data_IF_995386014265
#
_entry.id   IF_995386014265
#
_cell.length_a   1.000
_cell.length_b   1.000
_cell.length_c   1.000
_cell.angle_alpha   90.00
_cell.angle_beta   90.00
_cell.angle_gamma   90.00
#
_symmetry.space_group_name_H-M   'P 1'
#
loop_
_entity.id
_entity.type
_entity.pdbx_description
1 polymer ?
#
# COMPACT_ATOMS: atom_id res chain seq x y z
N UNK A 1 15.06 -36.87 14.22
CA UNK A 1 15.05 -35.46 13.19
C UNK A 1 15.52 -36.20 11.89
N UNK A 2 14.21 -35.58 10.85
CA UNK A 2 14.51 -36.51 9.87
C UNK A 2 14.92 -35.14 8.50
N UNK A 3 16.35 -35.62 7.97
CA UNK A 3 16.64 -34.77 7.12
C UNK A 3 16.56 -35.20 5.59
N UNK A 4 15.89 -34.04 4.78
CA UNK A 4 15.95 -34.32 3.30
C UNK A 4 17.26 -32.96 2.61
N UNK A 5 17.44 -33.31 1.91
CA UNK A 5 19.11 -32.39 0.89
C UNK A 5 19.92 -31.70 2.30
N UNK A 6 20.62 -31.90 2.93
CA UNK A 6 21.93 -31.99 3.18
C UNK A 6 22.90 -30.69 3.01
N UNK A 7 23.11 -30.70 1.07
CA UNK A 7 23.56 -30.17 0.70
C UNK A 7 23.71 -28.58 0.78
N UNK A 8 22.55 -28.26 1.21
CA UNK A 8 22.73 -26.40 0.83
C UNK A 8 22.76 -26.02 2.35
N UNK A 9 22.88 -24.30 1.79
CA UNK A 9 23.08 -23.43 2.67
C UNK A 9 22.43 -23.22 4.37
N UNK A 10 20.66 -23.34 3.72
CA UNK A 10 20.15 -22.28 4.68
C UNK A 10 19.36 -23.99 4.94
N UNK A 11 19.41 -24.25 6.58
CA UNK A 11 18.02 -25.27 7.30
C UNK A 11 17.10 -24.83 7.74
N UNK A 12 16.02 -25.12 7.47
CA UNK A 12 14.88 -24.93 7.83
C UNK A 12 14.36 -26.31 8.52
N UNK A 13 13.35 -25.85 9.69
CA UNK A 13 12.83 -26.79 10.61
C UNK A 13 11.58 -26.55 10.45
N UNK A 14 10.74 -27.78 9.52
CA UNK A 14 9.24 -27.89 9.09
C UNK A 14 8.71 -28.82 10.27
N UNK A 15 8.39 -27.72 11.35
CA UNK A 15 7.45 -28.16 12.82
C UNK A 15 6.16 -28.80 12.15
N UNK A 16 6.55 -30.25 12.41
CA UNK A 16 5.56 -31.34 12.05
C UNK A 16 5.11 -31.80 13.66
N UNK A 17 4.80 -31.27 14.95
CA UNK A 17 4.44 -32.04 16.18
C UNK A 17 3.43 -32.64 16.01
N UNK A 18 2.57 -33.16 14.83
CA UNK A 18 1.46 -33.93 14.71
C UNK A 18 1.58 -35.27 14.84
N UNK A 19 0.61 -35.69 15.66
CA UNK A 19 1.23 -36.80 16.64
C UNK A 19 1.54 -38.46 16.21
N UNK A 20 1.23 -38.95 15.16
CA UNK A 20 0.88 -40.27 14.30
C UNK A 20 2.32 -40.54 13.54
N UNK A 21 3.69 -41.32 14.09
CA UNK A 21 4.28 -42.01 13.25
C UNK A 21 3.29 -42.92 12.40
N UNK A 22 3.56 -43.39 11.20
CA UNK A 22 2.76 -43.58 9.69
C UNK A 22 2.24 -44.40 9.21
N UNK A 23 1.31 -43.95 8.78
CA UNK A 23 0.49 -44.92 7.24
C UNK A 23 0.16 -43.87 5.95
N UNK A 24 0.02 -43.00 5.94
CA UNK A 24 -0.09 -42.32 4.56
C UNK A 24 1.05 -41.57 4.17
N UNK A 25 1.09 -41.98 2.76
CA UNK A 25 2.06 -41.11 1.87
C UNK A 25 1.49 -39.60 1.64
N UNK A 26 2.14 -38.52 1.68
CA UNK A 26 1.87 -37.22 1.61
C UNK A 26 2.71 -37.32 -0.08
N UNK A 27 1.41 -36.99 -0.88
CA UNK A 27 2.71 -36.36 -2.27
C UNK A 27 3.80 -37.15 -2.48
N UNK A 28 4.49 -37.02 -3.40
CA UNK A 28 5.56 -38.26 -3.86
C UNK A 28 6.89 -37.96 -2.86
N UNK A 29 6.70 -36.88 -2.05
CA UNK A 29 8.58 -36.49 -1.30
C UNK A 29 8.55 -36.22 0.10
N UNK A 30 6.95 -36.32 0.65
CA UNK A 30 6.80 -36.20 2.19
C UNK A 30 6.00 -37.53 3.14
N UNK A 31 6.76 -37.76 3.88
CA UNK A 31 5.57 -38.88 4.42
C UNK A 31 5.36 -38.09 6.18
N UNK A 32 3.97 -38.05 6.33
CA UNK A 32 3.53 -37.43 7.43
C UNK A 32 2.32 -38.38 8.23
N UNK A 33 2.09 -38.02 9.31
CA UNK A 33 1.66 -39.16 10.24
C UNK A 33 -0.11 -39.61 9.86
N UNK A 34 -0.44 -40.29 9.73
CA UNK A 34 -1.97 -40.49 9.61
C UNK A 34 -3.23 -39.56 10.40
N UNK A 35 -4.08 -39.59 8.82
CA UNK A 35 -5.47 -39.09 9.63
C UNK A 35 -6.33 -40.12 9.88
N UNK A 36 -6.82 -39.89 11.26
CA UNK A 36 -7.97 -40.86 12.24
C UNK A 36 -9.13 -40.15 11.90
N UNK A 37 -9.58 -39.27 11.93
CA UNK A 37 -10.21 -38.24 11.99
C UNK A 37 -10.18 -36.73 11.13
N UNK A 38 -10.91 -35.87 10.60
CA UNK A 38 -11.34 -34.72 10.26
C UNK A 38 -11.13 -33.49 11.11
N UNK A 39 -10.91 -33.88 12.10
CA UNK A 39 -10.42 -33.05 13.59
C UNK A 39 -9.25 -32.42 13.54
N UNK A 40 -9.66 -30.71 13.57
CA UNK A 40 -8.42 -29.73 14.07
C UNK A 40 -8.43 -29.53 12.29
N UNK A 41 -9.02 -30.10 11.32
CA UNK A 41 -8.30 -30.01 9.72
C UNK A 41 -9.19 -30.98 8.56
N UNK A 42 -9.35 -29.84 7.46
CA UNK A 42 -10.67 -29.91 6.79
C UNK A 42 -10.51 -31.73 6.27
N UNK A 43 -11.92 -31.95 5.85
CA UNK A 43 -12.66 -33.29 5.42
C UNK A 43 -11.63 -34.06 3.89
N UNK A 44 -12.67 -34.99 3.50
CA UNK A 44 -11.55 -35.85 2.57
C UNK A 44 -12.02 -35.60 1.09
N UNK A 45 -12.90 -34.43 1.29
CA UNK A 45 -13.64 -34.33 -0.01
C UNK A 45 -12.67 -32.39 -0.18
N UNK A 46 -12.47 -31.80 0.69
CA UNK A 46 -11.80 -30.39 0.46
C UNK A 46 -10.50 -30.51 -0.14
N UNK A 47 -10.44 -30.22 -1.83
CA UNK A 47 -9.43 -30.69 -2.67
C UNK A 47 -7.96 -29.43 -2.36
N UNK A 48 -7.38 -28.63 -1.45
CA UNK A 48 -6.85 -28.12 -0.98
C UNK A 48 -5.63 -28.53 0.13
N UNK A 49 -5.79 -30.06 -0.05
CA UNK A 49 -4.94 -30.54 1.06
C UNK A 49 -3.83 -31.16 0.90
N UNK A 50 -2.51 -31.50 1.25
CA UNK A 50 -1.40 -32.49 1.41
C UNK A 50 -0.62 -32.41 0.37
N UNK A 51 -0.89 -31.95 -1.19
CA UNK A 51 -0.71 -32.11 -2.11
C UNK A 51 0.28 -30.30 -2.13
N UNK A 52 -0.44 -29.58 -1.73
CA UNK A 52 0.22 -28.68 -1.70
C UNK A 52 0.98 -28.36 -1.23
N UNK A 53 1.33 -28.76 0.59
CA UNK A 53 2.95 -29.10 1.13
C UNK A 53 3.90 -29.75 0.15
N UNK A 54 3.48 -31.10 -0.30
CA UNK A 54 4.51 -31.97 -1.14
C UNK A 54 5.12 -30.34 -2.48
N UNK A 55 4.32 -29.58 -3.27
CA UNK A 55 4.57 -28.72 -4.35
C UNK A 55 5.74 -27.61 -2.84
N UNK A 56 4.91 -27.22 -2.28
CA UNK A 56 5.94 -26.45 -1.33
C UNK A 56 7.01 -26.71 -0.80
N UNK A 57 7.31 -28.01 -0.54
CA UNK A 57 8.50 -28.90 -0.06
C UNK A 57 9.67 -28.98 -1.14
N UNK A 58 8.74 -29.57 -2.65
CA UNK A 58 9.26 -29.65 -3.93
C UNK A 58 10.25 -28.35 -4.54
N UNK A 59 9.58 -26.90 -4.02
CA UNK A 59 9.46 -25.71 -4.42
C UNK A 59 11.02 -25.14 -3.24
N UNK A 60 10.38 -25.41 -1.65
CA UNK A 60 11.27 -25.03 -1.03
C UNK A 60 12.85 -26.11 -0.72
N UNK A 61 12.63 -27.42 -1.45
CA UNK A 61 13.92 -28.11 -1.42
C UNK A 61 14.93 -27.79 -2.08
N UNK A 62 14.80 -27.05 -3.27
CA UNK A 62 15.70 -26.25 -4.43
C UNK A 62 16.84 -25.34 -3.75
N UNK A 63 16.20 -24.66 -2.43
CA UNK A 63 16.79 -23.92 -2.49
C UNK A 63 17.28 -24.26 -0.25
N UNK A 64 16.64 -25.04 0.09
CA UNK A 64 17.00 -24.61 1.51
C UNK A 64 16.83 -26.90 2.09
N UNK A 65 17.56 -26.79 3.23
CA UNK A 65 18.26 -28.19 3.55
C UNK A 65 16.88 -28.21 4.74
N UNK A 66 15.70 -29.27 4.33
CA UNK A 66 14.89 -29.67 4.75
C UNK A 66 14.80 -30.61 6.38
N UNK A 67 14.42 -30.03 7.38
CA UNK A 67 14.51 -30.98 8.56
C UNK A 67 13.01 -31.06 8.88
N UNK A 68 12.77 -32.01 10.00
CA UNK A 68 11.26 -32.29 10.47
C UNK A 68 11.88 -32.97 12.32
N UNK A 69 10.72 -32.56 12.57
CA UNK A 69 11.48 -33.00 14.85
C UNK A 69 10.11 -33.18 15.66
N UNK A 70 9.83 -34.37 16.03
CA UNK A 70 8.50 -33.84 16.96
C UNK A 70 9.35 -33.62 18.22
N UNK A 71 10.20 -33.28 18.80
CA UNK A 71 11.28 -33.30 20.42
C UNK A 71 10.44 -31.45 20.48
N UNK A 72 10.36 -31.47 21.56
CA UNK A 72 9.90 -29.88 22.21
C UNK A 72 11.00 -29.16 21.47
N UNK A 73 10.51 -27.87 21.12
CA UNK A 73 11.69 -26.84 21.29
C UNK A 73 12.44 -26.49 22.10
N UNK A 74 13.67 -26.91 21.90
CA UNK A 74 15.38 -26.62 22.62
C UNK A 74 16.30 -26.00 22.10
N UNK A 75 17.00 -25.00 23.23
CA UNK A 75 17.81 -24.89 22.37
C UNK A 75 19.45 -25.83 21.71
N UNK A 76 19.11 -26.88 21.83
CA UNK A 76 19.91 -27.96 21.32
C UNK A 76 18.97 -28.58 20.20
N UNK A 77 17.71 -28.14 19.90
CA UNK A 77 17.18 -28.60 18.87
C UNK A 77 17.38 -27.79 17.72
N UNK A 78 17.26 -26.09 17.73
CA UNK A 78 17.53 -25.37 17.19
C UNK A 78 18.66 -24.72 17.27
N UNK A 79 19.98 -25.64 17.55
CA UNK A 79 21.32 -25.55 17.39
C UNK A 79 21.84 -26.05 15.50
N UNK A 80 22.25 -24.45 15.14
CA UNK A 80 22.36 -25.06 13.60
C UNK A 80 21.05 -24.80 13.20
N UNK A 81 19.86 -24.56 12.82
CA UNK A 81 18.71 -24.36 12.17
C UNK A 81 18.64 -22.71 11.97
N UNK A 82 18.60 -22.17 10.81
CA UNK A 82 18.44 -20.69 10.24
C UNK A 82 16.71 -20.76 10.09
N UNK A 83 15.73 -21.16 10.16
CA UNK A 83 14.35 -21.08 9.90
C UNK A 83 13.14 -22.01 10.67
N UNK A 84 12.98 -22.02 11.52
CA UNK A 84 11.43 -23.08 11.90
C UNK A 84 9.72 -22.17 11.37
N UNK A 85 9.54 -23.28 10.68
CA UNK A 85 8.25 -22.71 10.32
C UNK A 85 7.11 -23.82 11.14
N UNK A 86 5.90 -22.96 11.61
CA UNK A 86 5.16 -23.88 12.53
C UNK A 86 4.00 -23.86 11.77
N UNK A 87 2.83 -25.25 11.23
CA UNK A 87 2.00 -24.64 10.58
C UNK A 87 0.94 -25.19 11.85
N UNK A 88 -0.04 -24.37 11.77
CA UNK A 88 -1.61 -24.86 12.25
C UNK A 88 -1.55 -25.65 13.31
N UNK A 89 -1.24 -25.22 14.81
CA UNK A 89 -1.21 -26.08 15.64
C UNK A 89 -2.86 -27.15 16.76
N UNK A 90 -2.52 -28.01 16.47
CA UNK A 90 -3.64 -29.19 16.79
C UNK A 90 -4.33 -28.39 17.72
N UNK A 91 -5.94 -28.20 18.13
CA UNK A 91 -6.58 -27.94 19.25
C UNK A 91 -6.61 -28.97 20.16
N UNK A 92 -6.27 -28.86 20.99
CA UNK A 92 -6.39 -29.63 22.51
C UNK A 92 -7.69 -30.68 23.01
N UNK A 93 -8.63 -29.05 22.26
CA UNK A 93 -10.18 -29.51 22.63
C UNK A 93 -10.62 -30.37 21.45
N UNK A 94 -10.12 -31.00 20.43
CA UNK A 94 -10.58 -31.61 19.70
C UNK A 94 -9.70 -32.49 19.67
N UNK A 95 -8.29 -32.59 19.70
CA UNK A 95 -7.32 -33.78 19.72
C UNK A 95 -6.70 -34.03 21.05
N UNK A 96 -7.31 -35.19 22.33
CA UNK A 96 -7.05 -35.16 23.61
C UNK A 96 -5.57 -35.07 23.69
N UNK A 97 -4.76 -36.09 22.78
CA UNK A 97 -3.57 -35.85 23.27
C UNK A 97 -2.73 -34.66 22.20
N UNK A 98 -3.17 -33.69 21.40
CA UNK A 98 -2.44 -32.62 21.04
C UNK A 98 -1.77 -31.95 22.10
N UNK A 99 -0.58 -31.72 21.55
CA UNK A 99 0.65 -31.76 22.67
C UNK A 99 0.81 -30.01 22.04
N UNK A 100 0.45 -28.66 22.82
CA UNK A 100 0.50 -27.59 22.99
C UNK A 100 2.19 -27.01 22.97
N UNK A 101 2.37 -26.28 22.47
CA UNK A 101 3.69 -25.06 22.32
C UNK A 101 4.11 -24.72 24.22
N UNK A 102 4.61 -25.68 24.93
CA UNK A 102 4.58 -24.90 26.38
C UNK A 102 5.65 -23.56 26.34
N UNK A 103 5.30 -22.75 27.73
CA UNK A 103 5.81 -21.72 27.96
C UNK A 103 7.46 -21.79 28.17
N UNK A 104 8.39 -22.59 28.18
CA UNK A 104 9.77 -23.14 28.38
C UNK A 104 9.68 -23.18 26.68
N UNK A 105 9.23 -23.92 25.46
CA UNK A 105 9.05 -23.51 24.61
C UNK A 105 8.88 -22.18 24.02
N UNK A 106 8.07 -21.51 24.34
CA UNK A 106 7.56 -20.12 23.61
C UNK A 106 8.83 -19.10 24.12
N UNK A 107 9.70 -19.43 25.13
CA UNK A 107 10.95 -18.67 25.39
C UNK A 107 11.94 -19.13 24.80
N UNK A 108 12.58 -20.57 24.51
CA UNK A 108 13.15 -20.67 23.20
C UNK A 108 12.73 -20.19 22.25
N UNK A 109 11.88 -20.08 21.61
CA UNK A 109 11.82 -19.34 20.14
C UNK A 109 11.93 -18.04 20.17
N UNK A 110 11.30 -17.05 21.16
CA UNK A 110 11.39 -15.54 21.41
C UNK A 110 13.14 -15.45 21.52
N UNK A 111 14.09 -16.50 21.96
CA UNK A 111 15.35 -16.23 22.54
C UNK A 111 16.07 -17.04 20.67
N UNK A 112 15.46 -17.86 19.99
CA UNK A 112 16.21 -17.96 19.07
C UNK A 112 15.91 -17.17 17.79
N UNK A 113 14.87 -16.15 17.85
CA UNK A 113 14.72 -15.23 16.91
C UNK A 113 15.60 -13.82 17.40
N UNK A 114 15.33 -13.87 18.71
CA UNK A 114 16.34 -12.96 19.46
C UNK A 114 17.91 -12.83 18.71
N UNK A 115 18.29 -14.11 18.54
CA UNK A 115 19.77 -14.47 18.00
C UNK A 115 19.91 -14.87 16.69
N UNK A 116 18.68 -14.31 16.20
CA UNK A 116 18.99 -14.34 14.17
C UNK A 116 18.39 -15.13 14.03
N UNK A 117 17.59 -16.14 14.02
CA UNK A 117 16.91 -17.33 13.56
C UNK A 117 15.92 -16.73 12.94
N UNK A 118 15.04 -17.32 12.38
CA UNK A 118 13.69 -16.97 11.13
C UNK A 118 12.46 -18.36 11.77
N UNK A 119 11.43 -17.18 12.26
CA UNK A 119 10.18 -17.77 12.81
C UNK A 119 8.87 -17.84 12.01
N UNK A 120 8.19 -18.49 11.21
CA UNK A 120 7.34 -18.96 10.62
C UNK A 120 5.89 -19.30 11.50
N UNK A 121 4.80 -18.67 11.13
CA UNK A 121 3.84 -18.98 11.94
C UNK A 121 2.68 -19.28 10.52
N UNK A 122 2.30 -20.62 10.01
CA UNK A 122 0.95 -20.54 9.49
C UNK A 122 -0.15 -20.44 10.45
N UNK A 123 -1.33 -19.36 10.13
CA UNK A 123 -2.21 -19.46 11.20
C UNK A 123 -3.53 -19.10 10.57
N UNK A 124 -4.92 -19.22 10.48
CA UNK A 124 -5.98 -19.46 9.51
C UNK A 124 -7.18 -19.07 10.70
N UNK A 125 -8.27 -18.63 9.53
CA UNK A 125 -9.62 -17.67 10.06
C UNK A 125 -10.20 -19.03 11.14
N UNK A 126 -10.56 -18.39 12.52
CA UNK A 126 -11.21 -18.89 13.40
C UNK A 126 -12.35 -18.73 13.28
N UNK A 127 -13.80 -19.87 13.39
CA UNK A 127 -15.21 -19.58 13.23
C UNK A 127 -15.97 -20.69 14.41
N UNK A 128 -17.34 -20.40 14.90
CA UNK A 128 -17.23 -20.68 15.82
C UNK A 128 -18.28 -22.20 14.80
N UNK A 129 -18.82 -21.97 14.13
CA UNK A 129 -19.54 -22.69 12.76
C UNK A 129 -18.41 -24.31 12.62
N UNK A 130 -16.95 -23.68 12.42
CA UNK A 130 -15.76 -24.36 12.05
C UNK A 130 -14.67 -25.00 13.13
N UNK A 131 -15.62 -25.45 14.29
CA UNK A 131 -14.87 -25.93 15.80
C UNK A 131 -14.11 -26.96 14.98
N UNK A 132 -14.67 -27.67 14.28
CA UNK A 132 -13.94 -28.90 13.54
C UNK A 132 -12.63 -28.78 12.69
N UNK A 133 -12.60 -27.18 12.47
CA UNK A 133 -10.96 -26.97 11.70
C UNK A 133 -10.38 -25.83 12.58
N UNK A 134 -10.82 -25.73 14.01
CA UNK A 134 -9.92 -24.80 15.10
C UNK A 134 -8.20 -25.52 15.65
N UNK A 135 -7.93 -24.69 15.93
CA UNK A 135 -6.30 -24.59 16.28
C UNK A 135 -6.00 -23.84 17.20
N UNK A 136 -4.88 -24.54 18.30
CA UNK A 136 -4.29 -24.23 19.10
C UNK A 136 -4.23 -22.82 19.56
N UNK A 137 -5.03 -21.93 20.63
CA UNK A 137 -5.04 -21.02 20.44
C UNK A 137 -4.17 -19.43 21.14
N UNK A 138 -4.09 -20.60 22.76
CA UNK A 138 -3.98 -20.29 23.85
C UNK A 138 -2.62 -20.19 23.85
N UNK A 139 -1.18 -20.74 23.69
CA UNK A 139 0.04 -20.40 23.31
C UNK A 139 0.36 -19.93 22.31
N UNK A 140 -0.54 -19.98 20.81
CA UNK A 140 0.27 -19.25 20.14
C UNK A 140 -0.41 -17.63 19.75
N UNK A 141 -1.30 -17.63 21.17
CA UNK A 141 -1.57 -16.14 20.89
C UNK A 141 -0.66 -15.53 22.02
N UNK A 142 0.07 -16.52 23.31
CA UNK A 142 1.34 -16.29 23.83
C UNK A 142 2.41 -16.40 23.23
N UNK A 143 2.80 -16.90 22.02
CA UNK A 143 3.84 -16.64 21.23
C UNK A 143 4.17 -15.43 20.80
N UNK A 144 2.76 -14.99 19.60
CA UNK A 144 2.70 -13.77 18.60
C UNK A 144 2.69 -13.18 19.78
N UNK A 145 1.97 -12.35 20.89
CA UNK A 145 1.93 -11.54 21.74
C UNK A 145 4.08 -11.10 22.34
N UNK A 146 4.59 -12.16 22.22
CA UNK A 146 6.13 -12.38 22.82
C UNK A 146 6.77 -11.36 21.70
N UNK A 147 6.23 -10.94 20.34
CA UNK A 147 6.46 -10.23 19.04
C UNK A 147 5.92 -9.31 19.04
N UNK A 148 5.04 -8.61 19.64
CA UNK A 148 4.30 -7.71 19.56
C UNK A 148 3.11 -7.82 18.85
N UNK A 149 2.69 -8.81 18.49
CA UNK A 149 1.26 -9.49 17.64
C UNK A 149 0.22 -9.94 18.29
N UNK A 150 -0.64 -9.12 17.51
CA UNK A 150 -2.17 -9.90 17.92
C UNK A 150 -2.73 -10.84 16.94
N UNK A 151 -3.15 -11.51 17.59
CA UNK A 151 -4.11 -12.87 16.26
C UNK A 151 -5.77 -12.36 17.14
N UNK A 152 -6.67 -11.98 16.10
CA UNK A 152 -8.53 -12.01 16.84
C UNK A 152 -8.85 -12.79 16.62
N UNK A 153 -9.87 -13.25 17.17
CA UNK A 153 -11.30 -14.83 16.97
C UNK A 153 -12.40 -14.71 16.71
N UNK A 154 -12.04 -13.69 15.14
CA UNK A 154 -13.43 -13.28 14.36
C UNK A 154 -13.09 -13.85 13.14
N UNK A 155 -14.03 -13.96 12.48
CA UNK A 155 -13.98 -14.20 10.71
C UNK A 155 -13.59 -12.80 9.55
N UNK A 156 -12.73 -11.85 10.57
CA UNK A 156 -12.38 -10.61 10.09
C UNK A 156 -11.36 -11.47 8.76
N UNK A 157 -12.05 -11.44 7.32
CA UNK A 157 -11.09 -11.85 6.46
C UNK A 157 -10.31 -10.09 6.10
N UNK A 158 -9.14 -10.38 5.94
CA UNK A 158 -8.00 -9.57 5.26
C UNK A 158 -8.81 -9.09 4.16
N UNK A 159 -9.86 -10.02 3.09
CA UNK A 159 -10.01 -9.83 1.19
C UNK A 159 -12.02 -9.14 1.83
N UNK A 160 -12.45 -8.90 3.11
CA UNK A 160 -13.51 -8.46 2.91
C UNK A 160 -14.07 -6.85 2.20
N UNK A 161 -12.70 -6.65 0.92
CA UNK A 161 -13.19 -4.95 0.76
C UNK A 161 -14.26 -4.86 -0.09
N UNK A 162 -14.95 -3.59 -0.62
CA UNK A 162 -15.57 -3.06 -1.58
C UNK A 162 -15.35 -4.34 -3.00
N UNK A 163 -16.25 -4.88 -3.01
CA UNK A 163 -16.28 -5.92 -4.96
C UNK A 163 -16.71 -4.37 -5.69
N UNK A 164 -16.07 -3.91 -6.40
CA UNK A 164 -16.13 -2.53 -7.06
C UNK A 164 -17.24 -3.40 -8.13
N UNK A 165 -17.08 -4.61 -8.41
CA UNK A 165 -17.78 -5.65 -9.54
C UNK A 165 -18.93 -5.35 -9.37
N UNK A 166 -19.88 -4.89 -8.55
CA UNK A 166 -20.85 -4.95 -7.77
C UNK A 166 -21.55 -4.25 -8.02
N UNK A 167 -20.94 -3.26 -8.19
CA UNK A 167 -21.60 -1.75 -8.85
C UNK A 167 -21.07 -1.25 -10.42
N UNK A 168 -22.67 -0.95 -11.24
CA UNK A 168 -22.87 -1.42 -12.70
C UNK A 168 -22.16 -0.16 -12.66
N UNK A 169 -22.05 0.41 -12.85
CA UNK A 169 -21.65 1.96 -12.89
C UNK A 169 -21.12 2.76 -11.75
N UNK A 170 -19.80 3.65 -11.30
CA UNK A 170 -19.90 4.34 -10.53
C UNK A 170 -19.27 6.35 -11.18
N UNK A 171 -19.73 6.97 -10.90
CA UNK A 171 -19.53 8.24 -11.53
C UNK A 171 -18.89 9.48 -10.31
N UNK A 172 -17.69 10.00 -10.82
CA UNK A 172 -17.04 10.60 -9.77
C UNK A 172 -16.68 12.22 -10.54
N UNK A 173 -17.12 13.16 -9.68
CA UNK A 173 -16.19 14.89 -10.00
C UNK A 173 -15.06 14.64 -9.45
N UNK A 174 -14.45 14.83 -10.49
CA UNK A 174 -12.58 15.26 -10.56
C UNK A 174 -12.90 16.23 -10.10
N UNK A 175 -11.77 17.51 -9.34
CA UNK A 175 -11.28 19.09 -8.78
C UNK A 175 -10.10 18.83 -8.35
N UNK A 176 -9.12 19.45 -9.51
CA UNK A 176 -7.78 19.67 -8.83
C UNK A 176 -7.59 21.34 -9.53
N UNK A 177 -7.36 22.03 -7.92
CA UNK A 177 -6.65 22.79 -8.06
C UNK A 177 -4.96 23.30 -7.70
N UNK A 178 -4.38 23.98 -8.13
CA UNK A 178 -3.16 24.48 -7.95
C UNK A 178 -2.58 25.72 -8.03
N UNK A 179 -1.39 26.38 -6.82
CA UNK A 179 -1.65 27.44 -6.25
C UNK A 179 0.00 27.83 -6.60
N UNK A 180 0.91 28.63 -7.13
CA UNK A 180 2.20 28.76 -7.10
C UNK A 180 2.33 30.32 -6.51
N UNK A 181 3.02 30.20 -5.43
CA UNK A 181 3.90 31.13 -4.97
C UNK A 181 5.54 31.46 -5.19
N UNK A 182 5.62 32.26 -6.66
CA UNK A 182 6.65 32.18 -7.26
C UNK A 182 7.10 33.93 -7.17
N UNK A 183 7.94 34.87 -6.72
CA UNK A 183 8.11 36.04 -6.46
C UNK A 183 8.54 36.55 -7.94
N UNK A 184 8.05 37.62 -8.19
CA UNK A 184 8.21 38.23 -9.29
C UNK A 184 9.72 38.60 -9.90
N UNK A 185 10.81 39.04 -8.67
CA UNK A 185 12.55 38.70 -8.76
C UNK A 185 13.04 37.58 -9.40
N UNK A 186 11.97 36.33 -9.28
CA UNK A 186 12.69 35.50 -9.38
C UNK A 186 12.63 34.78 -10.69
N UNK A 187 13.67 34.33 -11.64
CA UNK A 187 13.40 34.25 -13.22
C UNK A 187 12.34 32.91 -13.27
N UNK A 188 12.45 31.91 -12.42
CA UNK A 188 10.76 31.19 -12.73
C UNK A 188 9.39 31.52 -13.02
N UNK A 189 9.20 33.09 -12.63
CA UNK A 189 8.06 33.81 -12.48
C UNK A 189 7.86 34.58 -14.12
N UNK A 190 9.22 34.02 -14.70
CA UNK A 190 8.86 34.48 -16.32
C UNK A 190 8.48 33.29 -17.20
N UNK A 191 8.55 31.89 -16.80
CA UNK A 191 7.91 31.03 -17.47
C UNK A 191 6.71 30.79 -17.83
N UNK A 192 6.35 30.65 -19.04
CA UNK A 192 4.47 30.69 -19.68
C UNK A 192 4.20 29.66 -18.99
N UNK A 193 3.14 30.31 -18.26
CA UNK A 193 1.47 29.31 -17.68
C UNK A 193 0.57 29.82 -18.45
N UNK A 194 0.22 29.11 -19.58
CA UNK A 194 -1.09 29.05 -19.92
C UNK A 194 -2.10 28.84 -19.88
N UNK A 195 -2.21 27.97 -19.09
CA UNK A 195 -3.42 27.58 -17.99
C UNK A 195 -3.86 27.98 -16.83
N UNK A 196 -3.10 29.35 -16.77
CA UNK A 196 -3.16 29.89 -15.30
C UNK A 196 -3.96 30.44 -15.62
N UNK A 197 -4.74 31.16 -14.50
CA UNK A 197 -5.28 32.58 -13.88
C UNK A 197 -4.69 33.53 -12.51
N UNK A 198 -4.64 34.46 -12.93
CA UNK A 198 -4.02 35.12 -11.40
C UNK A 198 -5.34 35.54 -10.50
N UNK A 199 -5.29 34.72 -9.30
CA UNK A 199 -5.57 35.11 -8.03
C UNK A 199 -4.96 36.74 -7.24
N UNK A 200 -5.92 37.26 -7.09
CA UNK A 200 -5.62 38.71 -6.43
C UNK A 200 -6.02 38.95 -4.86
N UNK A 201 -5.75 37.95 -4.52
CA UNK A 201 -6.38 37.99 -2.78
C UNK A 201 -5.86 39.92 -2.33
N UNK A 202 -5.19 40.79 -2.70
CA UNK A 202 -5.08 41.43 -2.34
C UNK A 202 -4.30 42.43 -3.00
N UNK A 203 -4.28 43.89 -3.97
CA UNK A 203 -3.78 44.78 -4.60
C UNK A 203 -2.31 44.30 -5.38
N UNK A 204 -1.76 43.79 -4.40
CA UNK A 204 -0.18 43.95 -4.58
C UNK A 204 0.10 42.51 -4.56
N UNK A 205 -0.49 41.77 -4.74
CA UNK A 205 -0.44 39.74 -4.19
C UNK A 205 -1.00 39.31 -5.76
N UNK A 206 -0.36 39.09 -6.69
CA UNK A 206 -1.00 38.13 -7.75
C UNK A 206 -0.13 36.95 -7.55
N UNK A 207 -1.12 35.47 -7.39
CA UNK A 207 -1.03 34.41 -7.16
C UNK A 207 -1.46 33.59 -8.47
N UNK A 208 -0.43 33.16 -9.51
CA UNK A 208 -0.93 32.44 -10.48
C UNK A 208 -1.76 30.80 -10.20
N UNK A 209 -3.04 30.28 -10.58
CA UNK A 209 -3.14 29.44 -10.06
C UNK A 209 -4.38 28.71 -11.85
N UNK A 210 -4.57 27.15 -11.11
CA UNK A 210 -4.95 26.88 -12.11
C UNK A 210 -5.84 25.85 -11.37
N UNK A 211 -7.13 25.85 -12.45
CA UNK A 211 -8.52 24.35 -12.34
C UNK A 211 -8.55 23.22 -13.44
N UNK A 212 -8.59 22.36 -13.09
CA UNK A 212 -9.19 21.36 -13.87
C UNK A 212 -10.09 20.38 -13.52
N UNK A 213 -10.95 20.17 -14.13
CA UNK A 213 -11.92 19.42 -13.92
C UNK A 213 -12.49 18.32 -14.60
N UNK A 214 -13.16 16.92 -14.13
CA UNK A 214 -13.54 16.06 -15.09
C UNK A 214 -14.59 15.46 -14.46
N UNK A 215 -15.46 14.44 -15.22
CA UNK A 215 -15.72 13.17 -14.28
C UNK A 215 -15.41 12.14 -15.05
N UNK A 216 -15.66 11.06 -14.14
CA UNK A 216 -14.86 9.88 -14.32
C UNK A 216 -15.69 8.64 -14.10
N UNK A 217 -16.22 7.90 -14.78
CA UNK A 217 -16.79 7.00 -14.88
C UNK A 217 -15.76 5.51 -14.85
N UNK A 218 -16.20 5.03 -13.95
CA UNK A 218 -15.74 3.74 -13.32
C UNK A 218 -16.47 2.60 -13.37
N UNK A 219 -16.11 1.71 -14.54
CA UNK A 219 -16.49 -0.09 -14.74
C UNK A 219 -15.58 -0.60 -14.17
N UNK A 220 -16.18 -1.83 -13.53
CA UNK A 220 -15.63 -3.03 -12.58
C UNK A 220 -16.24 -3.98 -12.98
N UNK A 221 -14.49 -5.01 -13.06
CA UNK A 221 -15.38 -6.49 -13.27
C UNK A 221 -14.46 -7.40 -12.61
N UNK A 222 -15.09 -8.29 -11.96
CA UNK A 222 -14.41 -9.70 -11.56
C UNK A 222 -13.19 -9.99 -12.30
N UNK A 223 -12.14 -9.90 -11.67
CA UNK A 223 -11.26 -10.84 -12.41
C UNK A 223 -10.94 -12.39 -11.51
N UNK A 224 -12.00 -13.34 -11.77
CA UNK A 224 -11.46 -15.00 -11.02
C UNK A 224 -10.58 -15.61 -10.91
N UNK A 225 -9.50 -15.61 -11.89
CA UNK A 225 -8.03 -16.20 -12.05
C UNK A 225 -7.27 -15.21 -11.14
N UNK A 226 -7.04 -13.98 -11.31
CA UNK A 226 -6.20 -13.48 -10.10
C UNK A 226 -7.06 -13.01 -8.63
N UNK A 227 -8.40 -13.38 -8.52
CA UNK A 227 -9.37 -12.99 -7.31
C UNK A 227 -9.10 -11.85 -7.24
N UNK A 228 -8.94 -10.88 -8.09
CA UNK A 228 -9.07 -9.25 -8.06
C UNK A 228 -10.11 -8.40 -9.07
N UNK A 229 -10.00 -7.31 -8.72
CA UNK A 229 -11.21 -6.09 -9.88
C UNK A 229 -10.08 -5.39 -10.63
N UNK A 230 -10.37 -5.83 -11.80
CA UNK A 230 -10.03 -4.70 -13.64
C UNK A 230 -10.90 -3.59 -13.61
N UNK A 231 -10.48 -2.65 -13.40
CA UNK A 231 -11.33 -1.28 -13.47
C UNK A 231 -10.84 -0.69 -14.75
N UNK A 232 -11.58 -0.10 -15.78
CA UNK A 232 -11.51 1.34 -16.83
C UNK A 232 -12.08 2.34 -16.04
N UNK A 233 -11.33 3.36 -15.93
CA UNK A 233 -11.62 4.58 -15.79
C UNK A 233 -12.24 5.35 -17.04
N UNK A 234 -13.47 5.62 -17.53
CA UNK A 234 -13.55 7.09 -19.03
C UNK A 234 -13.07 8.44 -18.49
N UNK A 235 -12.41 9.19 -18.68
CA UNK A 235 -12.45 10.60 -18.42
C UNK A 235 -13.12 11.31 -18.87
N UNK A 236 -13.69 11.98 -18.91
CA UNK A 236 -15.20 12.59 -19.79
C UNK A 236 -15.35 14.02 -19.08
N UNK A 237 -15.61 14.69 -20.44
CA UNK A 237 -15.73 16.55 -19.91
C UNK A 237 -14.67 17.46 -19.44
N UNK A 238 -13.42 17.10 -19.69
CA UNK A 238 -12.10 17.15 -19.12
C UNK A 238 -12.50 18.61 -19.60
N UNK A 239 -11.83 20.24 -18.34
CA UNK A 239 -11.60 21.21 -18.93
C UNK A 239 -10.31 22.05 -18.12
N UNK A 240 -9.83 22.77 -18.20
CA UNK A 240 -8.96 24.00 -17.55
C UNK A 240 -10.39 25.09 -17.46
N UNK A 241 -10.44 25.58 -15.91
CA UNK A 241 -11.42 26.14 -15.44
C UNK A 241 -12.53 25.62 -16.33
N UNK A 242 -13.59 27.01 -17.13
CA UNK A 242 -14.37 26.11 -18.05
C UNK A 242 -13.89 25.99 -19.37
N UNK A 243 -13.20 26.07 -19.58
CA UNK A 243 -12.80 26.03 -21.32
C UNK A 243 -12.46 24.08 -20.99
N UNK A 244 -12.93 23.74 -22.01
CA UNK A 244 -13.14 22.77 -22.97
C UNK A 244 -12.02 21.87 -23.24
N UNK A 245 -10.88 21.30 -23.12
CA UNK A 245 -9.95 20.92 -23.57
C UNK A 245 -10.44 19.56 -24.81
N UNK A 246 -10.50 19.93 -26.01
CA UNK A 246 -10.75 18.77 -27.03
C UNK A 246 -9.56 17.83 -27.08
N UNK A 247 -9.66 16.65 -26.33
CA UNK A 247 -8.99 16.00 -27.36
C UNK A 247 -9.99 14.79 -27.51
N UNK A 248 -9.57 14.21 -28.68
CA UNK A 248 -10.28 13.46 -30.08
C UNK A 248 -9.56 11.97 -29.32
N UNK A 249 -8.50 11.62 -28.64
CA UNK A 249 -8.11 10.32 -28.34
C UNK A 249 -9.21 9.91 -27.33
N UNK A 250 -9.05 8.63 -26.72
CA UNK A 250 -10.01 7.68 -25.83
C UNK A 250 -8.83 7.72 -24.50
N UNK A 251 -9.88 8.25 -23.83
CA UNK A 251 -8.99 8.81 -22.40
C UNK A 251 -9.55 7.81 -21.68
N UNK A 252 -8.63 7.00 -20.97
CA UNK A 252 -8.97 5.77 -20.28
C UNK A 252 -7.56 5.51 -19.39
N UNK A 253 -7.93 4.90 -18.24
CA UNK A 253 -7.03 4.95 -17.04
C UNK A 253 -7.52 2.83 -16.86
N UNK A 254 -6.73 1.79 -16.97
CA UNK A 254 -7.02 0.35 -16.56
C UNK A 254 -6.36 0.53 -15.05
N UNK A 255 -6.95 -0.14 -14.36
CA UNK A 255 -6.73 -0.35 -12.81
C UNK A 255 -6.32 -2.18 -12.43
N UNK A 256 -5.95 -2.36 -12.16
CA UNK A 256 -5.76 -3.77 -10.90
C UNK A 256 -6.05 -3.58 -9.87
N UNK A 257 -7.01 -3.70 -9.04
CA UNK A 257 -6.91 -3.56 -7.48
C UNK A 257 -7.32 -4.59 -7.03
N UNK A 258 -6.42 -5.09 -6.11
CA UNK A 258 -6.17 -6.28 -5.19
C UNK A 258 -7.47 -6.55 -4.35
N UNK A 259 -7.48 -7.91 -3.63
CA UNK A 259 -8.83 -8.12 -2.95
C UNK A 259 -8.56 -7.05 -1.29
N UNK A 260 -7.38 -6.39 -1.62
CA UNK A 260 -7.41 -5.44 -0.04
C UNK A 260 -7.67 -4.41 -0.54
N UNK A 261 -8.44 -4.12 -1.66
CA UNK A 261 -8.30 -2.54 -2.28
C UNK A 261 -7.13 -1.32 -2.91
N UNK A 262 -5.95 -2.50 -2.48
CA UNK A 262 -4.91 -1.90 -3.54
C UNK A 262 -4.99 -2.13 -4.88
N UNK A 263 -4.52 -0.71 -5.57
CA UNK A 263 -4.19 -0.62 -6.68
C UNK A 263 -3.16 -0.81 -7.11
N UNK A 264 -2.74 -2.05 -7.89
CA UNK A 264 -1.70 -2.90 -8.27
C UNK A 264 -0.99 -1.93 -9.41
N UNK A 265 -1.97 -1.73 -9.88
CA UNK A 265 -1.09 -1.52 -11.84
C UNK A 265 -2.15 -0.44 -12.16
N UNK A 266 -1.45 0.86 -12.89
CA UNK A 266 -2.26 2.24 -13.54
C UNK A 266 -1.90 2.18 -14.87
N UNK A 267 -2.33 1.87 -15.78
CA UNK A 267 -2.57 2.05 -16.87
C UNK A 267 -3.35 3.33 -17.99
N UNK A 268 -2.80 4.42 -18.08
CA UNK A 268 -3.61 5.31 -18.59
C UNK A 268 -3.02 5.23 -20.32
N UNK A 269 -4.12 5.59 -20.57
CA UNK A 269 -4.26 5.94 -22.48
C UNK A 269 -4.70 7.39 -22.85
N UNK A 270 -4.05 8.01 -23.64
CA UNK A 270 -4.92 9.63 -23.44
C UNK A 270 -3.64 10.76 -22.88
N UNK A 271 -4.21 11.38 -23.18
CA UNK A 271 -3.42 12.81 -22.18
C UNK A 271 -4.05 13.29 -21.11
N UNK A 272 -5.45 13.13 -21.13
CA UNK A 272 -5.81 13.29 -19.81
C UNK A 272 -5.76 12.57 -18.46
N UNK A 273 -5.95 11.05 -19.43
CA UNK A 273 -5.34 10.19 -18.29
C UNK A 273 -4.57 9.51 -17.98
N UNK A 274 -3.58 10.13 -18.58
CA UNK A 274 -1.79 9.95 -18.40
C UNK A 274 -1.64 11.48 -17.00
N UNK A 275 -2.30 12.43 -17.11
CA UNK A 275 -2.31 13.28 -16.51
C UNK A 275 -3.06 13.41 -14.80
N UNK A 276 -4.22 12.65 -15.12
CA UNK A 276 -5.03 12.22 -13.71
C UNK A 276 -4.46 10.88 -13.20
N UNK A 277 -3.88 10.09 -13.98
CA UNK A 277 -3.75 8.91 -13.20
C UNK A 277 -2.64 8.78 -12.30
N UNK A 278 -1.82 9.81 -11.37
CA UNK A 278 -1.26 9.64 -10.16
C UNK A 278 -2.07 9.41 -8.86
N UNK A 279 -3.20 9.89 -9.18
CA UNK A 279 -4.63 10.74 -8.09
C UNK A 279 -5.49 9.44 -8.20
N UNK A 280 -5.79 8.76 -9.62
CA UNK A 280 -6.79 8.08 -9.33
C UNK A 280 -6.73 6.70 -8.45
N UNK A 281 -5.72 6.32 -8.15
CA UNK A 281 -5.77 5.35 -6.66
C UNK A 281 -6.45 5.25 -5.79
N UNK A 282 -6.64 7.05 -5.39
CA UNK A 282 -7.59 7.50 -4.04
C UNK A 282 -8.93 6.88 -4.27
N UNK A 283 -9.64 6.37 -5.78
CA UNK A 283 -11.10 5.53 -5.80
C UNK A 283 -10.94 4.61 -4.83
N UNK A 284 -10.44 4.03 -4.50
CA UNK A 284 -9.89 2.93 -3.86
C UNK A 284 -9.34 2.78 -2.33
N UNK A 285 -10.23 1.96 -1.34
CA UNK A 285 -9.91 2.02 -0.20
C UNK A 285 -8.76 0.80 0.01
N UNK A 286 -7.74 0.83 0.42
CA UNK A 286 -6.90 -0.33 1.26
C UNK A 286 -7.48 -0.66 2.74
N UNK A 287 -7.62 -1.92 2.48
CA UNK A 287 -8.74 -2.76 4.01
C UNK A 287 -9.96 -1.60 4.61
N UNK A 288 -10.62 -1.22 3.81
CA UNK A 288 -12.06 -0.10 4.24
C UNK A 288 -12.59 -1.60 5.14
N UNK A 289 -12.32 -2.57 5.50
CA UNK A 289 -13.37 -3.45 5.93
C UNK A 289 -13.69 -3.29 7.52
N UNK A 290 -14.44 -4.53 8.15
CA UNK A 290 -15.05 -4.74 9.41
C UNK A 290 -13.42 -5.43 10.03
N UNK A 291 -13.28 -5.09 11.23
CA UNK A 291 -12.26 -5.44 12.52
C UNK A 291 -11.34 -4.15 12.72
N UNK A 292 -11.25 -3.39 11.81
CA UNK A 292 -10.46 -1.80 11.89
C UNK A 292 -11.29 -0.94 13.33
N UNK A 293 -10.08 -0.55 13.80
CA UNK A 293 -10.82 0.49 14.84
C UNK A 293 -9.81 1.68 14.89
N UNK A 294 -10.56 2.74 14.96
CA UNK A 294 -10.27 3.92 15.33
C UNK A 294 -8.90 4.02 15.78
N UNK A 295 -7.79 4.16 15.43
CA UNK A 295 -6.19 4.39 15.67
C UNK A 295 -5.67 3.43 15.02
N UNK A 296 -5.80 2.19 14.46
CA UNK A 296 -5.24 1.52 13.56
C UNK A 296 -4.40 2.05 12.57
N UNK A 297 -3.77 1.51 12.05
CA UNK A 297 -2.47 1.88 11.03
C UNK A 297 -1.93 0.54 10.17
N UNK A 298 -2.16 0.63 8.54
CA UNK A 298 -0.92 0.05 8.22
C UNK A 298 -0.35 0.93 6.98
N UNK A 299 0.99 0.16 6.43
CA UNK A 299 1.79 0.92 5.71
C UNK A 299 1.24 0.31 4.20
N UNK A 300 1.62 1.09 2.97
CA UNK A 300 1.23 0.93 2.15
C UNK A 300 2.32 1.88 0.67
N UNK A 301 2.71 1.30 -0.33
CA UNK A 301 3.29 2.13 -1.23
C UNK A 301 2.72 2.60 -2.27
N UNK A 302 2.20 3.92 -2.04
CA UNK A 302 1.64 5.07 -3.22
C UNK A 302 2.09 5.91 -3.90
N UNK A 303 1.46 6.00 -4.85
CA UNK A 303 2.04 7.40 -6.14
C UNK A 303 1.71 8.77 -5.43
N UNK A 304 2.85 9.66 -4.94
CA UNK A 304 1.96 11.17 -4.78
C UNK A 304 2.77 11.95 -5.66
N UNK A 305 1.83 12.65 -6.64
CA UNK A 305 2.12 13.83 -7.42
C UNK A 305 3.00 14.67 -6.89
N UNK A 306 4.05 14.93 -7.82
CA UNK A 306 5.54 16.24 -7.04
C UNK A 306 4.44 17.76 -7.88
N UNK A 307 4.54 18.15 -7.25
CA UNK A 307 3.65 20.37 -7.57
C UNK A 307 5.37 20.56 -8.69
N UNK A 308 4.78 21.14 -9.85
CA UNK A 308 5.28 21.30 -10.69
C UNK A 308 4.91 23.26 -11.32
N UNK A 309 6.26 23.51 -11.57
CA UNK A 309 6.04 24.94 -12.30
C UNK A 309 4.82 25.24 -13.34
N UNK A 310 4.89 24.16 -13.58
CA UNK A 310 4.18 23.73 -15.34
C UNK A 310 2.84 22.87 -15.06
N UNK A 311 1.86 22.93 -13.60
CA UNK A 311 1.13 22.03 -13.71
C UNK A 311 0.61 21.13 -14.64
N UNK A 312 0.26 22.01 -15.58
CA UNK A 312 -0.36 21.01 -16.71
C UNK A 312 0.45 20.19 -18.39
N UNK A 313 1.98 20.39 -17.97
CA UNK A 313 2.76 19.37 -17.84
C UNK A 313 2.32 17.88 -17.37
N UNK A 314 3.10 17.15 -18.08
CA UNK A 314 2.94 15.29 -17.02
C UNK A 314 3.60 15.70 -15.94
N UNK A 315 2.95 14.94 -15.35
CA UNK A 315 2.76 15.11 -13.61
C UNK A 315 4.50 14.06 -12.88
N UNK A 316 4.95 14.77 -12.42
CA UNK A 316 6.09 13.84 -11.84
C UNK A 316 5.73 13.44 -10.32
N UNK A 317 6.44 12.14 -10.68
CA UNK A 317 5.49 10.98 -9.77
C UNK A 317 6.47 10.33 -8.75
N UNK A 318 6.38 10.26 -7.06
CA UNK A 318 7.02 9.50 -6.50
C UNK A 318 6.75 8.25 -5.26
N UNK A 319 7.12 7.08 -5.74
CA UNK A 319 6.56 6.34 -4.92
C UNK A 319 6.89 6.16 -3.51
N UNK A 320 6.37 6.73 -2.57
CA UNK A 320 6.26 6.32 -1.32
C UNK A 320 5.55 5.26 -0.92
N UNK A 321 6.53 5.19 0.56
CA UNK A 321 5.47 4.40 1.78
C UNK A 321 4.67 5.06 2.09
N UNK A 322 3.37 5.33 2.85
CA UNK A 322 2.63 5.80 3.45
C UNK A 322 2.01 4.97 4.56
N UNK A 323 2.10 5.72 5.87
CA UNK A 323 0.92 5.44 7.03
C UNK A 323 -0.68 6.03 6.44
N UNK A 324 -0.71 4.84 6.22
CA UNK A 324 -2.88 5.30 6.23
C UNK A 324 -3.21 4.29 7.93
N UNK A 325 -3.94 5.64 8.09
CA UNK A 325 -4.48 5.57 9.48
C UNK A 325 -5.68 5.54 9.22
N UNK A 326 -6.48 4.68 9.92
CA UNK A 326 -8.12 4.75 10.33
C UNK A 326 -8.39 5.92 11.57
N UNK A 327 -8.80 7.07 10.87
CA UNK A 327 -9.12 7.83 12.10
C UNK A 327 -10.42 7.51 12.85
N UNK A 328 -11.51 8.08 13.05
CA UNK A 328 -12.80 8.27 12.95
C UNK A 328 -13.44 7.31 12.24
N UNK A 329 -14.94 7.15 12.71
CA UNK A 329 -16.46 7.52 11.70
C UNK A 329 -16.71 8.41 12.15
N UNK A 330 -16.99 9.07 10.60
CA UNK A 330 -18.29 10.11 10.47
C UNK A 330 -19.00 10.01 9.71
N UNK A 331 -20.01 11.09 9.47
CA UNK A 331 -20.77 11.36 8.58
C UNK A 331 -20.79 12.19 7.18
N UNK A 332 -20.87 12.06 6.30
CA UNK A 332 -20.49 12.44 4.94
C UNK A 332 -21.94 12.15 4.05
N UNK A 333 -22.31 13.17 3.56
CA UNK A 333 -23.42 13.03 2.58
C UNK A 333 -24.63 12.25 2.87
N UNK A 334 -24.71 12.30 4.45
CA UNK A 334 -25.78 11.71 4.92
C UNK A 334 -25.39 10.24 4.93
N UNK A 335 -23.95 10.01 4.68
CA UNK A 335 -23.79 8.32 5.38
C UNK A 335 -22.50 8.44 5.91
N UNK A 336 -22.93 7.15 6.55
CA UNK A 336 -21.54 6.99 7.82
C UNK A 336 -20.62 6.21 6.93
N UNK A 337 -19.17 6.89 7.31
CA UNK A 337 -18.17 6.60 6.60
C UNK A 337 -16.74 6.80 7.28
N UNK A 338 -15.55 5.45 7.16
CA UNK A 338 -14.78 5.33 7.82
C UNK A 338 -13.57 6.84 7.39
N UNK A 339 -13.22 7.52 8.04
CA UNK A 339 -12.12 8.46 7.66
C UNK A 339 -10.48 7.90 7.47
N UNK A 340 -10.21 7.47 6.53
CA UNK A 340 -8.89 7.26 6.65
C UNK A 340 -8.08 8.17 6.26
N UNK A 341 -6.68 8.57 6.71
CA UNK A 341 -5.78 9.33 6.75
C UNK A 341 -4.50 9.04 6.57
N UNK A 342 -3.70 9.88 5.76
CA UNK A 342 -2.10 9.59 5.37
C UNK A 342 -1.69 11.26 5.44
N UNK A 343 -0.90 11.37 6.02
CA UNK A 343 -0.15 12.53 6.21
C UNK A 343 1.32 12.56 6.49
N UNK A 344 2.26 13.38 6.01
CA UNK A 344 3.78 13.38 6.02
C UNK A 344 4.52 14.46 5.88
N UNK A 345 5.47 14.37 5.61
CA UNK A 345 6.31 15.60 5.90
C UNK A 345 8.31 14.98 5.56
N UNK A 346 8.68 15.53 4.45
CA UNK A 346 10.04 15.05 4.33
C UNK A 346 10.92 15.85 3.78
N UNK A 347 11.75 15.93 3.61
CA UNK A 347 13.24 16.94 2.82
C UNK A 347 12.76 16.03 1.20
N UNK A 348 12.95 16.73 0.08
CA UNK A 348 12.80 16.55 -1.48
C UNK A 348 14.31 15.88 -1.48
N UNK A 349 15.04 16.07 -0.87
CA UNK A 349 16.66 15.26 -1.30
C UNK A 349 16.52 13.34 -0.36
N UNK A 350 15.15 13.34 0.84
CA UNK A 350 15.44 12.25 1.39
C UNK A 350 14.23 10.83 0.07
N UNK A 351 13.13 11.89 -0.49
CA UNK A 351 12.58 11.21 -1.79
C UNK A 351 13.22 11.10 -2.82
N UNK A 352 14.84 11.59 -3.31
CA UNK A 352 15.21 11.76 -4.46
C UNK A 352 14.85 12.83 -5.40
N UNK A 353 13.94 13.90 -5.15
CA UNK A 353 13.26 15.12 -5.65
C UNK A 353 14.20 15.82 -6.01
N UNK A 354 14.43 15.75 -7.28
CA UNK A 354 15.53 17.51 -8.00
C UNK A 354 14.75 18.32 -8.30
N UNK A 355 15.65 19.07 -9.04
CA UNK A 355 14.91 20.67 -9.32
C UNK A 355 14.46 20.67 -10.65
N UNK A 356 14.91 19.89 -11.31
CA UNK A 356 14.40 18.67 -12.90
C UNK A 356 13.26 18.72 -12.80
N UNK A 357 12.63 17.23 -11.88
CA UNK A 357 11.16 16.85 -11.26
C UNK A 357 10.69 18.24 -10.68
N UNK A 358 10.94 19.61 -10.87
CA UNK A 358 9.71 20.69 -10.30
C UNK A 358 9.58 21.76 -11.89
N UNK A 359 10.55 21.66 -12.69
CA UNK A 359 10.67 22.81 -14.39
C UNK A 359 9.72 21.73 -14.96
N UNK A 360 9.75 22.72 -16.24
CA UNK A 360 8.92 22.13 -17.39
C UNK A 360 10.16 21.47 -18.10
N UNK A 361 9.26 20.87 -19.13
CA UNK A 361 10.61 20.02 -19.80
C UNK A 361 11.34 20.84 -21.04
N UNK A 362 10.65 21.91 -20.85
CA UNK A 362 11.17 22.23 -22.10
C UNK A 362 12.59 22.77 -21.29
N UNK A 363 12.63 23.62 -20.37
CA UNK A 363 13.61 24.07 -18.75
C UNK A 363 14.68 23.21 -18.99
N UNK A 364 13.78 21.67 -18.58
CA UNK A 364 15.28 20.63 -18.75
C UNK A 364 16.20 20.36 -19.76
N UNK A 365 15.58 20.75 -21.23
CA UNK A 365 15.59 20.14 -22.49
C UNK A 365 16.41 21.20 -22.74
N UNK A 366 16.69 22.46 -22.64
CA UNK A 366 17.60 23.38 -22.91
C UNK A 366 18.72 23.24 -22.99
N UNK A 367 19.92 23.59 -24.55
CA UNK A 367 21.35 23.30 -24.57
C UNK A 367 22.07 23.60 -23.38
N UNK A 368 22.66 22.34 -22.86
CA UNK A 368 23.55 23.07 -21.14
C UNK A 368 22.91 22.86 -20.28
N UNK A 369 21.60 22.35 -20.59
CA UNK A 369 20.95 21.57 -19.00
C UNK A 369 20.54 23.11 -18.27
N UNK A 370 19.69 22.59 -16.90
CA UNK A 370 19.30 23.73 -16.58
C UNK A 370 19.95 24.70 -15.50
N UNK A 371 19.33 26.09 -15.49
CA UNK A 371 20.50 27.20 -14.85
C UNK A 371 19.77 27.17 -13.53
N UNK A 372 19.04 26.09 -13.10
CA UNK A 372 18.64 26.51 -11.72
C UNK A 372 18.87 25.21 -11.06
N UNK A 373 19.09 25.38 -9.83
CA UNK A 373 19.46 24.78 -8.54
C UNK A 373 19.10 24.81 -7.25
N UNK A 374 18.72 23.95 -6.89
CA UNK A 374 18.15 24.32 -5.20
C UNK A 374 19.75 25.41 -3.89
N UNK A 375 18.70 25.95 -3.38
CA UNK A 375 19.90 26.90 -2.86
C UNK A 375 20.26 26.28 -1.60
N UNK A 376 19.80 25.17 -0.80
CA UNK A 376 20.10 24.23 -0.03
C UNK A 376 20.28 22.29 -0.62
N UNK A 377 21.18 21.89 0.14
CA UNK A 377 20.91 20.71 -0.23
C UNK A 377 20.21 19.41 -0.47
N UNK A 378 19.27 19.72 0.31
CA UNK A 378 18.38 18.97 0.65
C UNK A 378 16.63 19.66 -0.43
N UNK A 379 17.09 20.33 -0.83
CA UNK A 379 16.12 21.35 -1.65
C UNK A 379 15.22 22.09 -0.91
N UNK A 380 14.24 21.17 -0.52
CA UNK A 380 13.51 21.92 0.68
C UNK A 380 12.07 21.26 1.08
N UNK A 381 11.24 21.27 1.35
CA UNK A 381 10.06 20.30 2.41
C UNK A 381 8.90 20.18 0.79
N UNK A 382 8.38 18.58 1.04
CA UNK A 382 7.11 17.82 0.81
C UNK A 382 6.57 17.90 2.06
N UNK A 383 5.15 18.34 1.73
CA UNK A 383 3.96 17.78 2.77
C UNK A 383 2.75 17.05 1.93
N UNK A 384 2.48 16.43 2.29
CA UNK A 384 1.30 15.92 1.79
C UNK A 384 0.25 14.93 3.15
N UNK A 385 -1.39 15.49 2.64
CA UNK A 385 -2.26 14.95 3.48
C UNK A 385 -2.92 14.30 2.53
N UNK A 386 -3.31 13.32 2.68
CA UNK A 386 -4.63 12.39 2.13
C UNK A 386 -5.61 11.67 2.95
N UNK A 387 -6.97 11.94 2.51
CA UNK A 387 -7.91 11.83 3.04
C UNK A 387 -8.89 10.91 2.60
N UNK A 388 -10.02 10.16 3.35
CA UNK A 388 -10.47 9.09 2.17
C UNK A 388 -11.51 8.67 3.18
N UNK A 389 -12.95 9.34 2.82
CA UNK A 389 -14.06 9.09 3.25
C UNK A 389 -14.81 7.68 2.48
N UNK A 390 -14.96 6.60 3.49
CA UNK A 390 -14.92 5.81 2.90
C UNK A 390 -15.79 5.12 3.61
N UNK A 391 -17.30 4.56 3.05
CA UNK A 391 -18.82 4.08 3.04
C UNK A 391 -18.45 2.68 3.85
N UNK A 392 -18.86 2.97 4.99
CA UNK A 392 -18.91 1.71 6.28
C UNK A 392 -19.55 0.48 5.97
N UNK A 393 -20.62 0.70 5.04
CA UNK A 393 -21.08 -1.19 4.54
C UNK A 393 -20.99 -1.35 3.44
N UNK A 394 -20.48 -0.23 1.97
CA UNK A 394 -19.70 -0.78 1.22
C UNK A 394 -18.92 -1.24 0.68
N UNK A 395 -17.96 -0.03 1.58
CA UNK A 395 -16.52 0.09 1.17
C UNK A 395 -16.45 1.07 0.53
N UNK A 396 -17.31 1.62 -0.24
CA UNK A 396 -16.65 2.35 -1.56
C UNK A 396 -16.58 3.92 -1.31
N UNK A 397 -15.28 4.45 -1.85
CA UNK A 397 -14.80 5.90 -1.00
C UNK A 397 -15.74 6.81 -1.81
N UNK A 398 -16.62 7.22 -1.29
CA UNK A 398 -17.75 8.58 -1.35
C UNK A 398 -16.79 10.12 -1.75
N UNK A 399 -15.82 10.42 -1.11
CA UNK A 399 -14.60 11.32 -1.29
C UNK A 399 -13.21 10.99 -1.10
N UNK A 400 -12.63 11.35 -1.40
CA UNK A 400 -11.11 11.36 -1.22
C UNK A 400 -10.56 12.81 -1.89
N UNK A 401 -9.42 13.08 -1.10
CA UNK A 401 -8.46 14.26 -1.33
C UNK A 401 -7.36 14.19 -0.86
N UNK A 402 -6.27 14.67 -2.03
CA UNK A 402 -5.40 14.79 -1.78
C UNK A 402 -4.30 15.77 -2.12
N UNK A 403 -3.49 16.53 -0.93
CA UNK A 403 -3.12 17.89 -1.28
C UNK A 403 -1.71 17.42 -0.76
N UNK A 404 -0.59 17.77 -1.41
CA UNK A 404 0.53 18.31 -1.39
C UNK A 404 1.26 19.50 -2.02
N UNK A 405 2.23 20.07 -1.31
CA UNK A 405 2.74 20.97 -1.25
C UNK A 405 4.40 21.29 -1.21
N UNK A 406 5.16 22.02 -1.65
CA UNK A 406 6.63 21.96 -1.85
C UNK A 406 6.72 23.47 -1.00
N UNK A 407 7.41 23.71 -0.60
CA UNK A 407 8.58 25.07 -0.56
C UNK A 407 9.67 24.50 -0.16
N UNK A 408 10.32 25.45 -1.57
CA UNK A 408 11.51 25.13 -1.61
C UNK A 408 12.35 26.43 -2.14
N UNK A 409 13.80 26.69 -1.91
CA UNK A 409 14.62 27.73 -2.75
C UNK A 409 15.46 27.66 -3.55
N UNK A 410 14.98 27.91 -4.70
CA UNK A 410 15.36 27.72 -6.34
C UNK A 410 16.07 28.70 -6.44
N UNK A 411 17.43 28.84 -6.67
CA UNK A 411 17.83 29.99 -7.52
C UNK A 411 18.28 30.20 -8.89
N UNK A 412 18.16 30.67 -9.41
CA UNK A 412 19.08 31.03 -11.26
C UNK A 412 20.50 30.91 -11.36
N UNK A 413 21.60 30.20 -11.30
CA UNK A 413 23.45 30.24 -11.45
C UNK A 413 23.54 31.54 -12.11
N UNK A 414 23.08 32.11 -13.11
CA UNK A 414 23.18 33.34 -14.54
C UNK A 414 23.01 34.46 -13.42
N UNK A 415 22.54 34.55 -11.98
CA UNK A 415 22.11 35.72 -11.40
C UNK A 415 22.39 35.90 -9.87
N UNK A 416 23.23 36.80 -9.74
CA UNK A 416 24.20 37.05 -7.94
C UNK A 416 22.58 36.85 -6.65
N UNK A 417 23.11 36.28 -6.16
CA UNK A 417 21.77 36.42 -5.04
C UNK A 417 21.94 37.57 -4.21
N UNK A 418 20.85 37.71 -3.54
CA UNK A 418 20.49 39.04 -2.56
C UNK A 418 21.33 39.04 -1.92
N UNK A 419 22.08 39.61 -0.37
CA UNK A 419 23.22 39.72 0.29
C UNK A 419 22.24 39.50 1.47
N UNK A 420 21.23 40.15 1.86
CA UNK A 420 20.48 39.68 3.15
C UNK A 420 19.46 38.92 2.76
N UNK A 421 18.75 38.68 4.15
CA UNK A 421 18.26 37.42 3.85
C UNK A 421 16.27 37.96 3.39
N UNK A 422 16.11 38.52 3.52
CA UNK A 422 15.01 39.15 2.99
C UNK A 422 15.38 39.28 1.18
N UNK A 423 16.58 39.89 0.98
CA UNK A 423 16.61 39.87 -0.62
C UNK A 423 16.89 38.02 -0.88
N UNK A 424 17.38 37.29 -0.45
CA UNK A 424 17.64 35.76 -0.92
C UNK A 424 16.08 34.98 -1.12
N UNK A 425 15.34 35.23 0.43
CA UNK A 425 13.86 34.79 0.60
C UNK A 425 13.36 35.46 -0.79
N UNK A 426 13.10 36.70 -1.25
CA UNK A 426 12.40 37.51 -2.33
C UNK A 426 12.37 37.22 -3.73
N UNK A 427 14.08 36.78 -3.51
CA UNK A 427 14.65 36.00 -5.06
C UNK A 427 14.39 34.65 -5.32
N UNK A 428 14.52 33.57 -4.32
CA UNK A 428 14.55 32.08 -4.26
C UNK A 428 13.38 31.28 -3.69
N UNK A 429 12.75 32.05 -2.91
CA UNK A 429 11.23 31.17 -2.04
C UNK A 429 10.30 30.63 -3.44
N UNK A 430 10.55 29.47 -3.64
CA UNK A 430 9.40 29.12 -4.04
C UNK A 430 8.39 28.05 -3.70
N UNK A 431 7.06 28.29 -3.62
CA UNK A 431 6.10 27.33 -2.34
C UNK A 431 4.77 27.13 -4.40
N UNK A 432 4.70 25.60 -4.38
CA UNK A 432 4.41 25.19 -5.09
C UNK A 432 2.93 24.16 -4.17
N UNK A 433 1.49 24.47 -4.81
CA UNK A 433 0.97 23.61 -4.02
C UNK A 433 -0.33 23.37 -5.08
N UNK A 434 -0.82 21.39 -5.04
CA UNK A 434 -1.67 21.11 -5.68
C UNK A 434 -2.86 20.38 -4.57
N UNK A 435 -4.24 20.46 -5.15
CA UNK A 435 -5.31 19.60 -4.32
C UNK A 435 -6.05 19.13 -5.31
N UNK A 436 -6.04 17.32 -5.61
CA UNK A 436 -7.34 16.74 -6.14
C UNK A 436 -8.12 16.39 -5.11
N UNK A 437 -9.34 16.51 -5.88
CA UNK A 437 -10.60 15.95 -5.06
C UNK A 437 -11.33 14.58 -6.34
N UNK A 438 -11.58 14.11 -5.71
CA UNK A 438 -12.88 12.97 -6.05
C UNK A 438 -14.11 12.94 -5.72
N UNK A 439 -14.74 13.09 -5.99
CA UNK A 439 -16.30 12.94 -4.79
C UNK A 439 -17.19 11.64 -5.54
N UNK A 440 -17.74 10.94 -5.35
CA UNK A 440 -18.81 10.21 -5.89
C UNK A 440 -20.31 10.88 -6.01
N UNK A 441 -20.55 10.65 -7.37
CA UNK A 441 -21.67 11.47 -7.93
C UNK A 441 -22.83 10.21 -7.23
N UNK A 442 -23.81 10.86 -6.21
CA UNK A 442 -24.92 9.71 -5.56
C UNK A 442 -25.94 9.86 -6.76
#
# INVERSE_FOLDING_TARGET
MINYNNNKGFKLLLDYYHHNLPSTKVGNHILTGSWIDSDGRYGWDDFVHTNTLDHAYTILSKEYSISMSRAAYSDMLLKGIDGVVIFALDNPSLISNAKVVSDSEIKVLQKYVRNGGSLMLMLNAVEKNRFNESFEMGQTKKLLRGFGLGWNNDDTHYSDTADLSTFNNLEYEMQVAGLQAVPRSNTLSKIPLPEYEVFNPRPTTQMPFFEASARLVLNAVRDTMLGAVRADVKVVDFKWFDRSDEDHEQNVISLLIGKQGKVAQIEPKGKHATWIAPDISMISAILPTTGVKPGDSWQSMESIRIPAIRATDLPFVKMQNLEILYMDDQERNDKPCRLLVSTGEAWLSDWGITVNDILTEEEVKKVGGTHYNFLHNRGGKILFKREQWVDRKTGIVLEARLQTRIITWIKDDRRPIGKSNLAKDSETIVSLANITTLKLKN
#
